data_IF_297044225626
#
_entry.id   IF_297044225626
#
_cell.length_a   1.000
_cell.length_b   1.000
_cell.length_c   1.000
_cell.angle_alpha   90.00
_cell.angle_beta   90.00
_cell.angle_gamma   90.00
#
_symmetry.space_group_name_H-M   'P 1'
#
loop_
_entity.id
_entity.type
_entity.pdbx_description
1 polymer ?
#
# COMPACT_ATOMS: atom_id res chain seq x y z
N UNK A 1 8.73 15.13 -16.80
CA UNK A 1 9.64 15.27 -15.30
C UNK A 1 9.09 16.06 -14.06
N UNK A 2 8.01 17.21 -14.63
CA UNK A 2 7.45 17.90 -13.31
C UNK A 2 6.48 16.74 -12.67
N UNK A 3 5.83 16.26 -13.40
CA UNK A 3 4.53 15.32 -12.62
C UNK A 3 5.41 13.84 -11.73
N UNK A 4 6.87 13.48 -12.31
CA UNK A 4 7.61 12.45 -11.56
C UNK A 4 8.15 13.08 -10.20
N UNK A 5 8.32 14.60 -9.99
CA UNK A 5 8.93 15.17 -8.79
C UNK A 5 7.59 15.48 -7.89
N UNK A 6 6.50 16.38 -8.69
CA UNK A 6 5.16 16.39 -8.36
C UNK A 6 4.76 14.91 -6.91
N UNK A 7 4.96 13.66 -7.95
CA UNK A 7 4.43 12.72 -7.18
C UNK A 7 5.79 12.68 -5.98
N UNK A 8 6.97 12.73 -6.08
CA UNK A 8 7.94 12.38 -5.07
C UNK A 8 8.03 13.24 -3.88
N UNK A 9 7.40 14.73 -4.26
CA UNK A 9 7.36 15.74 -2.95
C UNK A 9 5.61 15.02 -2.41
N UNK A 10 4.70 14.95 -3.20
CA UNK A 10 3.79 14.00 -2.32
C UNK A 10 3.95 13.01 -1.38
N UNK A 11 4.49 12.01 -1.99
CA UNK A 11 5.20 11.04 -1.12
C UNK A 11 6.08 11.49 0.19
N UNK A 12 7.21 12.50 -0.45
CA UNK A 12 7.71 12.49 0.82
C UNK A 12 7.30 13.77 1.93
N UNK A 13 5.64 14.61 1.43
CA UNK A 13 5.60 15.31 2.50
C UNK A 13 4.29 14.08 3.57
N UNK A 14 4.25 12.93 3.48
CA UNK A 14 2.87 12.02 3.99
C UNK A 14 3.98 11.98 5.56
N UNK A 15 2.97 11.82 6.69
CA UNK A 15 3.85 12.23 8.05
C UNK A 15 4.26 10.88 7.99
N UNK A 16 3.65 9.58 7.79
CA UNK A 16 3.72 8.24 7.59
C UNK A 16 5.14 8.03 6.82
N UNK A 17 5.42 8.70 6.26
CA UNK A 17 6.52 8.40 5.25
C UNK A 17 8.11 8.63 5.87
N UNK A 18 8.75 8.24 5.47
CA UNK A 18 10.06 8.68 6.02
C UNK A 18 10.63 8.72 4.56
N UNK A 19 11.81 8.36 4.59
CA UNK A 19 12.94 9.09 2.92
C UNK A 19 12.33 8.27 1.48
N UNK A 20 11.97 9.45 0.92
CA UNK A 20 11.79 8.54 -0.35
C UNK A 20 12.64 8.61 -1.36
N UNK A 21 13.17 7.78 -1.78
CA UNK A 21 13.97 7.93 -3.23
C UNK A 21 13.35 7.14 -4.84
N UNK A 22 13.65 8.41 -5.70
CA UNK A 22 13.34 8.27 -6.79
C UNK A 22 14.15 8.63 -7.75
N UNK A 23 13.80 8.45 -8.68
CA UNK A 23 14.44 9.72 -10.28
C UNK A 23 14.46 11.35 -10.04
N UNK A 24 13.18 11.56 -9.50
CA UNK A 24 13.35 12.71 -8.89
C UNK A 24 14.53 12.61 -7.81
N UNK A 25 15.07 12.18 -6.79
CA UNK A 25 15.68 12.23 -5.91
C UNK A 25 17.34 12.81 -6.23
N UNK A 26 17.42 11.91 -7.60
CA UNK A 26 18.87 12.24 -8.85
C UNK A 26 18.45 13.73 -9.67
N UNK A 27 17.32 13.80 -9.78
CA UNK A 27 17.62 15.72 -11.01
C UNK A 27 17.30 16.40 -9.19
N UNK A 28 16.72 16.35 -8.28
CA UNK A 28 17.28 17.48 -7.10
C UNK A 28 18.62 17.65 -7.11
N UNK A 29 19.86 16.61 -7.22
CA UNK A 29 20.96 16.29 -6.62
C UNK A 29 21.84 17.15 -7.49
N UNK A 30 21.47 16.81 -8.85
CA UNK A 30 21.91 17.54 -10.33
C UNK A 30 21.51 18.65 -10.27
N UNK A 31 19.89 19.06 -10.10
CA UNK A 31 19.94 20.90 -10.11
C UNK A 31 20.79 21.94 -8.72
N UNK A 32 21.14 20.79 -7.65
CA UNK A 32 21.74 21.25 -6.77
C UNK A 32 23.33 21.89 -7.21
N UNK A 33 23.50 20.68 -7.80
CA UNK A 33 25.23 20.69 -8.26
C UNK A 33 25.21 21.96 -9.42
N UNK A 34 24.79 21.85 -10.03
CA UNK A 34 23.97 22.87 -11.53
C UNK A 34 23.55 24.45 -10.92
N UNK A 35 23.91 24.72 -9.77
CA UNK A 35 24.03 26.39 -8.96
C UNK A 35 22.49 26.02 -8.78
N UNK A 36 22.00 25.76 -8.74
CA UNK A 36 20.23 25.30 -8.51
C UNK A 36 18.97 25.48 -9.92
N UNK A 37 20.12 25.45 -10.96
CA UNK A 37 18.95 25.57 -12.16
C UNK A 37 18.74 24.15 -12.91
N UNK A 38 17.65 24.02 -12.14
CA UNK A 38 17.21 22.76 -13.14
C UNK A 38 17.99 22.17 -15.21
N UNK A 39 18.45 20.96 -15.19
CA UNK A 39 18.85 20.70 -15.96
C UNK A 39 18.29 20.48 -17.09
N UNK A 40 18.16 21.07 -18.47
CA UNK A 40 17.06 20.66 -19.39
C UNK A 40 17.22 19.62 -20.03
N UNK A 41 16.18 19.15 -20.97
CA UNK A 41 15.81 18.09 -21.71
C UNK A 41 17.25 17.26 -22.04
N UNK A 42 18.29 18.43 -23.33
CA UNK A 42 19.11 18.06 -23.86
C UNK A 42 20.52 17.51 -22.81
N UNK A 43 20.58 18.40 -22.05
CA UNK A 43 21.37 18.15 -20.81
C UNK A 43 21.30 16.59 -20.14
N UNK A 44 20.11 16.41 -19.31
CA UNK A 44 19.62 15.25 -19.35
C UNK A 44 20.02 14.25 -20.00
N UNK A 45 19.36 14.23 -21.24
CA UNK A 45 19.75 13.01 -22.77
C UNK A 45 21.40 12.89 -22.66
N UNK A 46 22.15 13.97 -22.43
CA UNK A 46 24.41 13.73 -22.42
C UNK A 46 24.25 13.05 -21.13
N UNK A 47 24.16 13.71 -20.26
CA UNK A 47 23.78 12.81 -18.77
C UNK A 47 23.81 11.35 -18.60
N UNK A 48 22.19 11.00 -19.33
CA UNK A 48 22.22 10.27 -19.39
C UNK A 48 23.18 9.20 -20.73
N UNK A 49 23.24 9.77 -21.88
CA UNK A 49 24.21 9.02 -22.72
C UNK A 49 25.73 8.53 -22.44
N UNK A 50 26.41 9.59 -21.50
CA UNK A 50 27.49 9.64 -21.00
C UNK A 50 27.99 8.65 -19.65
N UNK A 51 27.06 8.49 -18.81
CA UNK A 51 26.98 7.89 -17.68
C UNK A 51 27.03 6.38 -18.26
N UNK A 52 28.27 6.26 -17.46
CA UNK A 52 28.70 4.56 -17.90
C UNK A 52 28.06 3.39 -17.18
N UNK A 53 28.13 2.74 -17.89
CA UNK A 53 26.81 1.20 -17.46
C UNK A 53 26.68 1.16 -16.41
N UNK A 54 27.94 1.24 -15.64
CA UNK A 54 28.00 0.64 -14.22
C UNK A 54 27.16 1.39 -13.37
N UNK A 55 27.26 2.73 -13.41
CA UNK A 55 26.98 3.99 -12.76
C UNK A 55 25.28 3.60 -13.07
N UNK A 56 24.72 3.75 -14.31
CA UNK A 56 23.80 3.57 -14.61
C UNK A 56 22.71 2.47 -14.00
N UNK A 57 23.47 1.33 -13.50
CA UNK A 57 22.97 0.36 -12.99
C UNK A 57 23.05 0.40 -11.80
N UNK A 58 23.46 1.45 -10.60
CA UNK A 58 23.58 1.57 -9.52
C UNK A 58 22.59 2.54 -8.98
N UNK A 59 22.50 3.66 -9.88
CA UNK A 59 21.61 5.26 -9.90
C UNK A 59 21.07 4.91 -10.40
N UNK A 60 20.61 4.56 -11.21
CA UNK A 60 19.43 5.05 -12.10
C UNK A 60 18.39 4.25 -12.22
N UNK A 61 18.91 2.26 -12.94
CA UNK A 61 17.71 1.33 -13.33
C UNK A 61 17.18 0.99 -12.51
N UNK A 62 17.87 1.27 -10.94
CA UNK A 62 16.19 0.83 -9.28
C UNK A 62 14.95 1.72 -9.51
N UNK A 63 15.11 3.25 -10.31
CA UNK A 63 14.15 4.23 -10.19
C UNK A 63 13.65 4.33 -11.14
N UNK A 64 14.20 4.02 -12.78
CA UNK A 64 13.63 4.31 -14.15
C UNK A 64 13.94 3.18 -15.02
N UNK A 65 13.18 2.76 -15.82
CA UNK A 65 13.35 1.98 -16.83
C UNK A 65 12.54 2.79 -18.39
N UNK A 66 14.14 3.44 -18.91
CA UNK A 66 13.14 3.45 -20.36
C UNK A 66 12.81 3.10 -21.35
N UNK A 67 13.06 1.27 -21.33
CA UNK A 67 13.04 0.64 -22.29
C UNK A 67 11.29 0.20 -21.84
N UNK A 68 10.86 -0.31 -20.44
CA UNK A 68 9.97 -0.14 -20.41
C UNK A 68 8.73 0.94 -19.75
N UNK A 69 8.76 1.89 -20.06
CA UNK A 69 8.31 3.20 -19.52
C UNK A 69 7.53 3.32 -17.69
N UNK A 70 8.99 2.95 -17.04
CA UNK A 70 8.32 2.63 -15.82
C UNK A 70 9.17 3.69 -15.08
N UNK A 71 8.76 4.29 -14.23
CA UNK A 71 9.29 4.78 -12.67
C UNK A 71 9.25 3.91 -11.64
N UNK A 72 9.87 3.97 -10.79
CA UNK A 72 9.74 3.34 -9.51
C UNK A 72 9.93 4.32 -7.87
N UNK A 73 9.37 4.70 -7.45
CA UNK A 73 9.41 5.12 -5.78
C UNK A 73 9.82 4.19 -5.08
N UNK A 74 10.78 4.39 -4.23
CA UNK A 74 10.64 3.22 -3.18
C UNK A 74 10.82 4.34 -1.85
N UNK A 75 10.31 3.88 -0.76
CA UNK A 75 9.57 4.60 0.04
C UNK A 75 9.63 3.88 0.98
N UNK A 76 10.26 4.47 2.35
CA UNK A 76 10.60 3.79 3.75
C UNK A 76 8.93 4.55 4.35
N UNK A 77 8.49 3.57 5.05
CA UNK A 77 7.60 3.97 5.90
C UNK A 77 7.81 3.88 7.68
N UNK A 78 7.24 4.71 8.20
CA UNK A 78 7.72 4.74 9.75
C UNK A 78 6.82 4.13 10.58
N UNK A 79 6.76 2.57 10.88
CA UNK A 79 6.10 1.65 11.36
C UNK A 79 5.50 2.34 12.92
N UNK A 80 5.99 3.18 13.21
CA UNK A 80 6.14 3.74 14.68
C UNK A 80 5.38 4.80 14.40
N UNK A 81 4.71 5.11 13.67
CA UNK A 81 3.92 6.57 13.58
C UNK A 81 2.36 6.11 14.11
N UNK A 82 1.95 6.86 14.80
CA UNK A 82 1.03 6.74 15.43
C UNK A 82 -0.78 6.68 14.99
N UNK A 83 -0.66 7.12 13.94
CA UNK A 83 -1.28 7.76 12.73
C UNK A 83 -1.47 6.73 11.76
N UNK A 84 -0.43 5.30 11.94
CA UNK A 84 -0.71 4.50 10.43
C UNK A 84 -1.23 3.65 10.51
N UNK A 85 -2.63 3.62 9.75
CA UNK A 85 -3.32 2.14 9.57
C UNK A 85 -3.00 2.27 7.91
N UNK A 86 -2.47 0.90 8.03
CA UNK A 86 -1.89 0.11 6.62
C UNK A 86 -2.15 0.51 5.40
N UNK A 87 -3.90 -0.35 5.71
CA UNK A 87 -4.86 -0.40 4.64
C UNK A 87 -5.33 0.72 4.16
N UNK A 88 -5.42 1.72 5.29
CA UNK A 88 -6.35 3.26 5.30
C UNK A 88 -5.18 4.10 4.32
N UNK A 89 -3.89 4.02 4.71
CA UNK A 89 -2.74 4.28 4.03
C UNK A 89 -2.38 4.20 2.58
N UNK A 90 -2.30 2.74 2.27
CA UNK A 90 -2.08 2.13 0.92
C UNK A 90 -3.79 2.66 0.43
N UNK A 91 -4.79 2.84 0.90
CA UNK A 91 -5.68 3.14 -0.47
C UNK A 91 -5.72 4.85 -0.29
N UNK A 92 -5.44 5.81 0.60
CA UNK A 92 -4.77 7.01 0.60
C UNK A 92 -4.14 7.23 -0.69
N UNK A 93 -2.86 6.31 -0.72
CA UNK A 93 -1.98 6.78 -1.65
C UNK A 93 -2.48 6.18 -3.33
N UNK A 94 -3.14 5.36 -3.15
CA UNK A 94 -3.62 5.15 -4.57
C UNK A 94 -4.81 6.35 -4.81
N UNK A 95 -5.41 6.06 -4.08
CA UNK A 95 -6.55 7.56 -4.45
C UNK A 95 -6.11 8.89 -4.79
N UNK A 96 -5.04 9.79 -3.58
CA UNK A 96 -4.61 10.53 -3.66
C UNK A 96 -3.79 10.52 -5.50
N UNK A 97 -3.00 9.51 -5.66
CA UNK A 97 -2.22 9.37 -6.70
C UNK A 97 -3.11 9.25 -8.02
N UNK A 98 -4.23 8.88 -8.03
CA UNK A 98 -5.20 8.71 -9.32
C UNK A 98 -5.94 9.86 -9.21
N UNK A 99 -6.72 10.22 -8.47
CA UNK A 99 -7.87 11.28 -8.54
C UNK A 99 -6.86 12.96 -8.34
N UNK A 100 -5.78 12.72 -7.68
CA UNK A 100 -5.38 14.51 -7.27
C UNK A 100 -4.17 14.35 -8.30
N UNK A 101 -3.77 13.37 -8.58
CA UNK A 101 -1.92 13.50 -9.38
C UNK A 101 -2.77 13.09 -11.16
N UNK A 102 -3.98 12.47 -11.30
CA UNK A 102 -4.21 12.03 -12.58
C UNK A 102 -3.57 10.84 -12.83
N UNK A 103 -3.02 9.93 -12.41
CA UNK A 103 -2.17 8.82 -13.01
C UNK A 103 -3.46 7.93 -13.15
N UNK A 104 -3.45 6.73 -14.18
CA UNK A 104 -4.12 5.83 -14.38
C UNK A 104 -4.44 4.69 -13.43
N UNK A 105 -5.51 4.08 -12.93
CA UNK A 105 -5.10 3.22 -11.82
C UNK A 105 -4.62 1.61 -12.56
N UNK A 106 -4.81 1.81 -13.92
CA UNK A 106 -3.94 0.42 -14.33
C UNK A 106 -2.01 0.63 -14.46
N UNK A 107 -1.88 1.79 -14.31
CA UNK A 107 -0.85 1.63 -14.34
C UNK A 107 0.00 1.87 -12.68
N UNK A 108 -0.78 2.38 -12.06
CA UNK A 108 -0.43 2.61 -10.47
C UNK A 108 -0.19 1.21 -9.78
N UNK A 109 1.23 0.83 -9.73
CA UNK A 109 1.77 -0.57 -8.81
C UNK A 109 1.83 -0.22 -7.58
N UNK A 110 1.18 -0.32 -5.94
CA UNK A 110 2.01 -0.46 -5.15
C UNK A 110 2.41 -1.45 -4.74
N UNK A 111 3.70 -1.94 -4.01
CA UNK A 111 4.36 -3.28 -3.87
C UNK A 111 5.23 -3.15 -2.73
N UNK A 112 5.93 -4.06 -2.55
CA UNK A 112 6.58 -4.40 -1.08
C UNK A 112 5.84 -4.86 -0.11
N UNK A 113 6.61 -4.91 1.25
CA UNK A 113 6.94 -5.78 2.19
C UNK A 113 5.62 -5.24 2.96
N UNK A 114 5.11 -3.74 2.92
CA UNK A 114 3.91 -3.25 3.78
C UNK A 114 2.83 -3.71 2.92
N UNK A 115 2.72 -4.01 1.45
CA UNK A 115 1.66 -4.61 0.85
C UNK A 115 1.08 -5.79 1.04
N UNK A 116 2.34 -6.58 1.45
CA UNK A 116 2.16 -7.43 1.43
C UNK A 116 1.72 -7.99 2.66
N UNK A 117 2.45 -7.22 3.29
CA UNK A 117 2.18 -7.64 5.13
C UNK A 117 0.54 -7.28 5.42
N UNK A 118 -0.12 -6.16 4.70
CA UNK A 118 -1.41 -5.92 4.73
C UNK A 118 -2.02 -6.67 4.20
N UNK A 119 -1.80 -7.41 3.04
CA UNK A 119 -3.02 -8.57 2.11
C UNK A 119 -2.97 -9.74 3.12
N UNK A 120 -1.39 -9.85 3.62
CA UNK A 120 -1.69 -11.13 4.70
C UNK A 120 -2.53 -10.86 5.98
N UNK A 121 -2.91 -9.56 6.70
CA UNK A 121 -4.06 -9.06 7.60
C UNK A 121 -5.22 -9.16 7.27
N UNK A 122 -5.33 -8.55 5.58
CA UNK A 122 -6.86 -8.26 5.45
C UNK A 122 -7.04 -10.34 4.84
N UNK A 123 -6.59 -10.76 4.42
CA UNK A 123 -6.82 -12.47 4.20
C UNK A 123 -6.98 -12.97 5.45
N UNK A 124 -6.72 -13.03 6.56
CA UNK A 124 -6.31 -13.50 8.07
C UNK A 124 -7.95 -13.15 8.68
N UNK A 125 -8.21 -11.91 8.46
CA UNK A 125 -9.09 -11.14 9.28
C UNK A 125 -10.82 -11.90 8.23
N UNK A 126 -10.71 -11.76 6.54
CA UNK A 126 -11.56 -12.18 6.02
C UNK A 126 -11.64 -13.73 5.98
N UNK A 127 -10.83 -14.33 5.90
CA UNK A 127 -10.94 -16.40 6.46
C UNK A 127 -11.77 -16.52 7.96
N UNK A 128 -11.46 -15.39 8.74
CA UNK A 128 -11.70 -15.62 10.41
C UNK A 128 -13.47 -15.23 10.21
N UNK A 129 -13.79 -14.48 9.56
CA UNK A 129 -15.36 -13.91 9.73
C UNK A 129 -15.76 -14.74 8.83
N UNK A 130 -15.71 -15.00 7.93
CA UNK A 130 -16.21 -16.11 6.85
C UNK A 130 -16.16 -17.64 7.72
N UNK A 131 -15.15 -18.17 8.49
CA UNK A 131 -15.26 -18.87 8.64
C UNK A 131 -15.76 -19.15 9.92
N UNK A 132 -16.32 -18.31 11.13
CA UNK A 132 -16.97 -18.40 11.71
C UNK A 132 -18.74 -17.80 11.58
N UNK A 133 -19.15 -17.09 10.54
CA UNK A 133 -20.24 -16.81 9.81
C UNK A 133 -20.70 -18.12 9.47
N UNK A 134 -19.92 -19.04 8.66
CA UNK A 134 -20.31 -20.62 8.15
C UNK A 134 -20.62 -21.38 9.52
N UNK A 135 -19.59 -21.69 10.31
CA UNK A 135 -20.04 -22.42 11.86
C UNK A 135 -21.31 -21.77 12.44
N UNK A 136 -21.44 -20.45 12.39
CA UNK A 136 -22.79 -20.34 13.24
C UNK A 136 -23.94 -20.54 12.64
N UNK A 137 -23.70 -20.36 11.19
CA UNK A 137 -25.16 -20.75 10.11
C UNK A 137 -25.21 -22.52 10.58
N UNK A 138 -24.02 -23.21 10.51
CA UNK A 138 -24.35 -24.60 10.34
C UNK A 138 -24.82 -24.66 11.96
N UNK A 139 -24.72 -24.60 12.86
CA UNK A 139 -24.75 -24.49 14.15
C UNK A 139 -26.41 -24.34 14.26
N UNK A 140 -26.84 -22.80 13.60
CA UNK A 140 -28.19 -22.53 13.81
C UNK A 140 -28.91 -23.55 13.07
N UNK A 141 -28.38 -23.91 11.79
CA UNK A 141 -28.91 -25.12 11.05
C UNK A 141 -29.48 -26.41 11.60
N UNK A 142 -28.62 -26.74 12.45
CA UNK A 142 -28.60 -27.79 13.38
C UNK A 142 -29.55 -28.10 14.41
N UNK A 143 -29.31 -26.86 15.08
CA UNK A 143 -30.60 -26.44 16.01
C UNK A 143 -31.59 -25.96 15.91
N UNK A 144 -32.01 -25.57 14.72
CA UNK A 144 -33.07 -25.56 13.73
C UNK A 144 -33.72 -26.47 13.61
N UNK A 145 -33.08 -27.87 13.09
CA UNK A 145 -33.54 -29.16 13.12
C UNK A 145 -34.04 -29.65 14.76
N UNK A 146 -32.72 -29.78 15.43
CA UNK A 146 -33.41 -30.40 17.02
C UNK A 146 -34.16 -29.57 17.27
N UNK A 147 -34.50 -28.19 17.62
CA UNK A 147 -35.70 -27.64 18.95
C UNK A 147 -36.88 -27.68 17.75
N UNK A 148 -36.93 -27.80 16.05
CA UNK A 148 -38.11 -27.58 15.92
C UNK A 148 -38.63 -26.07 15.58
N UNK A 149 -38.12 -25.26 16.19
CA UNK A 149 -38.23 -23.87 16.45
C UNK A 149 -37.39 -22.93 16.13
N UNK A 150 -37.57 -22.05 15.46
CA UNK A 150 -36.29 -21.18 15.08
C UNK A 150 -36.33 -20.28 16.71
N UNK A 151 -37.47 -19.87 17.53
CA UNK A 151 -37.38 -19.05 18.24
C UNK A 151 -36.52 -19.56 19.54
N UNK A 152 -36.61 -21.32 19.42
CA UNK A 152 -35.67 -21.58 20.33
C UNK A 152 -34.55 -21.56 20.02
N UNK A 153 -33.99 -22.62 18.71
CA UNK A 153 -32.88 -22.29 18.31
C UNK A 153 -32.19 -20.91 18.65
N UNK A 154 -32.53 -19.72 18.06
CA UNK A 154 -32.27 -18.80 18.57
C UNK A 154 -31.62 -18.65 19.60
N UNK A 155 -32.23 -18.58 21.01
CA UNK A 155 -32.37 -18.80 22.15
C UNK A 155 -30.81 -19.91 22.68
N UNK A 156 -30.82 -20.53 21.89
CA UNK A 156 -30.36 -21.78 22.31
C UNK A 156 -28.60 -21.09 21.65
N UNK A 157 -28.14 -20.08 21.00
CA UNK A 157 -26.80 -19.88 20.06
C UNK A 157 -26.39 -18.97 20.54
N UNK A 158 -27.57 -17.75 21.33
CA UNK A 158 -26.81 -16.46 22.18
C UNK A 158 -25.83 -16.96 22.89
N UNK A 159 -25.26 -17.84 23.94
CA UNK A 159 -24.30 -18.00 24.82
C UNK A 159 -23.05 -18.27 23.70
N UNK A 160 -23.03 -19.00 22.45
CA UNK A 160 -21.78 -19.39 21.96
C UNK A 160 -21.84 -18.19 21.17
N UNK A 161 -22.49 -17.64 21.26
CA UNK A 161 -22.19 -16.07 20.13
C UNK A 161 -21.81 -15.23 20.73
N UNK A 162 -22.09 -14.92 22.11
CA UNK A 162 -21.14 -14.24 22.94
C UNK A 162 -19.53 -14.81 23.54
N UNK A 163 -19.75 -16.20 23.99
CA UNK A 163 -18.10 -16.17 24.08
C UNK A 163 -17.50 -16.05 22.44
N UNK A 164 -17.71 -16.76 21.33
CA UNK A 164 -17.39 -15.97 20.11
C UNK A 164 -16.74 -14.39 20.00
N UNK A 165 -17.48 -13.49 20.45
CA UNK A 165 -17.32 -12.02 20.55
C UNK A 165 -16.56 -11.73 21.54
N UNK A 166 -16.53 -12.65 22.79
CA UNK A 166 -15.36 -11.96 23.49
C UNK A 166 -14.08 -12.29 23.14
N UNK A 167 -14.06 -13.59 22.37
CA UNK A 167 -12.63 -14.24 21.96
C UNK A 167 -12.01 -13.42 20.72
N UNK A 168 -13.16 -12.77 20.05
CA UNK A 168 -12.98 -11.56 19.09
C UNK A 168 -12.32 -10.90 19.46
N UNK A 169 -12.84 -9.84 20.62
CA UNK A 169 -12.85 -9.00 21.03
C UNK A 169 -11.53 -8.23 21.71
N UNK A 170 -10.77 -9.75 22.02
CA UNK A 170 -9.69 -9.88 23.21
C UNK A 170 -8.30 -9.88 21.94
N UNK A 171 -8.88 -10.99 21.15
CA UNK A 171 -7.58 -10.88 19.71
C UNK A 171 -7.50 -9.55 19.03
N UNK A 172 -8.83 -8.53 18.86
CA UNK A 172 -8.53 -7.50 18.29
C UNK A 172 -9.06 -7.14 17.30
#
# INVERSE_FOLDING_TARGET
MALAMKIHDYLDSLPETGKVLSLATMLKIATKLNKGRPLDNFQLALVYSQLPEKFKRIILKPYVSPQHHQLRYSIRVKDSEKSLRRDAFLKKIRHDLVNELGIKEDKLHLTGLLVLYNNMLQSLFESQILTLGMVVLVLLGMFRILFRSLKLALIAIVPNLLAISVVLGVMG
#
